data_IF_633577166867
#
_entry.id   IF_633577166867
#
_cell.length_a   1.000
_cell.length_b   1.000
_cell.length_c   1.000
_cell.angle_alpha   90.00
_cell.angle_beta   90.00
_cell.angle_gamma   90.00
#
_symmetry.space_group_name_H-M   'P 1'
#
loop_
_entity.id
_entity.type
_entity.pdbx_description
1 polymer ?
#
# COMPACT_ATOMS: atom_id res chain seq x y z
N UNK A 1 3.33 5.62 9.33
CA UNK A 1 3.29 7.41 8.27
C UNK A 1 1.59 7.46 9.33
N UNK A 2 1.82 8.85 9.56
CA UNK A 2 1.05 9.68 10.28
C UNK A 2 0.42 11.04 9.37
N UNK A 3 -1.00 10.66 8.93
CA UNK A 3 -1.68 11.16 8.17
C UNK A 3 -2.79 11.90 8.52
N UNK A 4 -3.67 11.22 9.88
CA UNK A 4 -4.63 11.81 10.50
C UNK A 4 -4.79 13.14 11.47
N UNK A 5 -5.42 13.94 11.64
CA UNK A 5 -5.37 14.59 12.77
C UNK A 5 -5.93 14.19 13.81
N UNK A 6 -5.46 14.78 15.12
CA UNK A 6 -5.23 14.31 16.70
C UNK A 6 -6.78 15.27 16.60
N UNK A 7 -8.22 14.39 17.04
CA UNK A 7 -9.42 15.17 17.58
C UNK A 7 -9.57 15.45 18.68
N UNK A 8 -8.50 15.17 19.80
CA UNK A 8 -8.20 16.08 21.09
C UNK A 8 -7.61 17.05 21.22
N UNK A 9 -5.99 17.34 20.04
CA UNK A 9 -5.50 18.20 19.89
C UNK A 9 -5.57 19.19 18.71
N UNK A 10 -6.37 18.86 17.83
CA UNK A 10 -6.41 19.61 16.70
C UNK A 10 -5.64 19.33 15.64
N UNK A 11 -4.43 19.04 15.76
CA UNK A 11 -2.91 18.84 15.53
C UNK A 11 -3.06 17.77 13.92
N UNK A 12 -2.94 18.45 12.77
CA UNK A 12 -2.66 17.42 11.78
C UNK A 12 -1.54 17.03 11.51
N UNK A 13 -1.39 15.84 11.12
CA UNK A 13 0.29 14.54 10.57
C UNK A 13 -0.18 14.30 11.60
N UNK A 14 -0.25 13.80 12.69
CA UNK A 14 -0.27 13.19 14.28
C UNK A 14 -0.85 11.69 14.19
N UNK A 15 -1.76 11.13 13.81
CA UNK A 15 -2.17 10.13 13.94
C UNK A 15 -1.78 9.19 12.69
N UNK A 16 -1.57 8.03 13.07
CA UNK A 16 -1.48 6.85 11.94
C UNK A 16 -2.64 5.80 12.14
N UNK A 17 -2.83 4.76 10.49
CA UNK A 17 -4.01 4.08 10.79
C UNK A 17 -4.35 3.21 11.83
N UNK A 18 -2.97 2.85 12.32
CA UNK A 18 -2.65 1.97 13.33
C UNK A 18 -3.38 2.97 14.90
N UNK A 19 -3.39 3.83 15.29
CA UNK A 19 -3.82 4.47 16.07
C UNK A 19 -5.04 4.80 16.03
N UNK A 20 -5.72 5.04 15.03
CA UNK A 20 -7.01 5.25 14.53
C UNK A 20 -7.89 4.51 13.91
N UNK A 21 -7.35 2.69 14.75
CA UNK A 21 -8.11 1.94 14.16
C UNK A 21 -8.78 1.82 13.06
N UNK A 22 -8.25 2.26 11.76
CA UNK A 22 -8.81 2.12 10.24
C UNK A 22 -8.34 1.11 9.59
N UNK A 23 -9.10 0.94 8.48
CA UNK A 23 -8.77 -0.14 7.55
C UNK A 23 -7.67 0.08 6.40
N UNK A 24 -7.16 -0.86 5.91
CA UNK A 24 -5.79 -0.80 4.88
C UNK A 24 -6.38 -1.62 4.16
N UNK A 25 -6.74 -0.94 2.56
CA UNK A 25 -6.91 -1.56 1.43
C UNK A 25 -5.56 -1.60 0.40
N UNK A 26 -4.87 -2.53 -0.29
CA UNK A 26 -3.85 -2.92 -0.94
C UNK A 26 -4.53 -3.27 -2.01
N UNK A 27 -3.44 -2.94 -3.23
CA UNK A 27 -3.81 -2.92 -4.44
C UNK A 27 -2.96 -3.42 -5.11
N UNK A 28 -2.54 -4.58 -6.20
CA UNK A 28 -1.62 -4.31 -6.74
C UNK A 28 -1.24 -3.34 -8.04
N UNK A 29 -0.41 -2.67 -8.45
CA UNK A 29 0.16 -1.71 -9.65
C UNK A 29 1.24 -1.55 -9.96
N UNK A 30 0.99 -2.30 -10.90
CA UNK A 30 2.67 -2.28 -11.74
C UNK A 30 3.03 -1.13 -12.52
N UNK A 31 2.10 -0.34 -13.17
CA UNK A 31 1.99 0.50 -13.97
C UNK A 31 2.84 1.99 -12.76
N UNK A 32 2.99 1.44 -11.86
CA UNK A 32 3.63 2.65 -10.80
C UNK A 32 5.05 2.87 -11.48
N UNK A 33 5.95 1.75 -11.89
CA UNK A 33 6.81 1.17 -12.23
C UNK A 33 7.37 1.80 -14.03
N UNK A 34 6.05 2.44 -14.53
CA UNK A 34 5.97 2.54 -15.81
C UNK A 34 7.15 3.67 -16.30
N UNK A 35 7.89 3.48 -17.20
CA UNK A 35 8.93 4.78 -17.93
C UNK A 35 8.16 5.08 -19.10
N UNK A 36 8.64 6.42 -19.59
CA UNK A 36 8.02 7.20 -20.46
C UNK A 36 9.09 7.00 -21.44
N UNK A 37 8.53 6.36 -22.59
CA UNK A 37 9.67 6.18 -23.67
C UNK A 37 8.81 7.17 -25.22
N UNK A 38 8.94 8.52 -24.93
CA UNK A 38 8.09 9.70 -25.56
C UNK A 38 6.81 9.87 -24.57
N UNK A 39 5.65 9.00 -25.30
CA UNK A 39 4.33 9.45 -24.88
C UNK A 39 3.71 7.97 -24.52
N UNK A 40 4.59 7.21 -24.81
CA UNK A 40 4.15 5.44 -24.54
C UNK A 40 4.84 5.08 -23.09
N UNK A 41 4.25 4.77 -22.00
CA UNK A 41 4.45 3.76 -20.97
C UNK A 41 5.30 2.74 -21.37
N UNK A 42 6.35 2.59 -20.50
CA UNK A 42 7.27 1.24 -21.34
C UNK A 42 7.39 0.32 -19.34
N UNK A 43 6.74 -0.84 -19.36
CA UNK A 43 6.87 -1.35 -18.09
C UNK A 43 8.04 -2.32 -17.75
N UNK A 44 9.04 -2.40 -18.83
CA UNK A 44 10.07 -3.71 -18.10
C UNK A 44 11.17 -3.89 -17.24
N UNK A 45 10.92 -2.66 -16.27
CA UNK A 45 11.32 -2.88 -14.57
C UNK A 45 10.32 -3.37 -14.45
N UNK A 46 9.29 -3.43 -14.31
CA UNK A 46 8.33 -3.79 -13.18
C UNK A 46 8.50 -5.70 -13.59
N UNK A 47 8.10 -6.17 -11.97
CA UNK A 47 8.31 -7.58 -11.70
C UNK A 47 7.53 -8.08 -12.80
N UNK A 48 7.76 -9.37 -13.24
CA UNK A 48 7.40 -10.01 -14.13
C UNK A 48 5.89 -10.59 -13.01
N UNK A 49 4.66 -10.92 -14.00
CA UNK A 49 3.36 -11.35 -13.65
C UNK A 49 3.55 -13.06 -12.84
N UNK A 50 4.46 -13.38 -13.28
CA UNK A 50 4.49 -15.26 -12.61
C UNK A 50 5.26 -14.48 -11.32
N UNK A 51 5.89 -14.02 -11.16
CA UNK A 51 7.02 -13.73 -9.50
C UNK A 51 6.03 -12.78 -8.92
N UNK A 52 5.13 -11.77 -9.41
CA UNK A 52 4.40 -10.51 -9.00
C UNK A 52 3.40 -10.88 -7.87
N UNK A 53 2.78 -12.09 -8.82
CA UNK A 53 1.73 -12.25 -8.06
C UNK A 53 1.91 -13.23 -6.69
N UNK A 54 2.67 -14.10 -6.28
CA UNK A 54 3.11 -14.66 -4.75
C UNK A 54 4.01 -13.51 -4.58
N UNK A 55 4.58 -12.83 -4.80
CA UNK A 55 5.01 -11.88 -3.76
C UNK A 55 4.28 -10.77 -3.36
N UNK A 56 3.06 -10.78 -4.23
CA UNK A 56 1.78 -9.49 -3.37
C UNK A 56 1.52 -10.26 -2.80
N UNK A 57 0.72 -11.60 -2.49
CA UNK A 57 0.13 -12.20 -1.38
C UNK A 57 0.88 -12.36 -0.48
N UNK A 58 2.11 -12.55 -0.40
CA UNK A 58 3.27 -12.28 1.20
C UNK A 58 3.04 -11.33 1.42
N UNK A 59 3.05 -10.33 0.59
CA UNK A 59 2.98 -9.13 1.35
C UNK A 59 1.68 -8.50 1.93
N UNK A 60 0.55 -8.71 1.32
CA UNK A 60 -0.60 -8.69 1.80
C UNK A 60 -1.16 -9.60 3.24
N UNK A 61 -0.04 -10.82 3.78
CA UNK A 61 -0.20 -11.88 4.40
C UNK A 61 1.16 -11.07 5.71
N UNK A 62 1.90 -10.36 5.02
CA UNK A 62 2.78 -9.56 6.02
C UNK A 62 2.30 -8.49 6.97
N UNK A 63 1.16 -7.86 5.93
CA UNK A 63 0.41 -6.46 6.60
C UNK A 63 -0.32 -7.19 7.10
N UNK A 64 -1.17 -8.10 6.89
CA UNK A 64 -2.43 -8.52 8.13
C UNK A 64 -1.73 -9.13 9.43
N UNK A 65 -0.93 -9.63 9.06
CA UNK A 65 0.35 -9.98 10.63
C UNK A 65 0.81 -9.00 11.65
N UNK A 66 1.45 -8.07 10.88
CA UNK A 66 1.69 -6.85 11.45
C UNK A 66 0.55 -5.59 11.82
N UNK A 67 -0.63 -5.78 11.58
CA UNK A 67 -1.37 -4.70 12.12
C UNK A 67 -3.13 -5.88 12.73
N UNK A 68 -3.83 -6.02 12.13
CA UNK A 68 -4.81 -6.64 12.03
C UNK A 68 -5.26 -7.16 11.26
N UNK A 69 -5.57 -8.65 11.13
CA UNK A 69 -6.04 -9.87 10.03
C UNK A 69 -7.49 -9.32 8.94
N UNK A 70 -8.13 -8.46 10.01
CA UNK A 70 -9.47 -8.42 9.76
C UNK A 70 -9.29 -6.73 8.83
N UNK A 71 -8.38 -5.98 9.36
CA UNK A 71 -8.52 -4.74 8.58
C UNK A 71 -7.23 -4.22 7.96
N UNK A 72 -7.23 -5.90 7.34
CA UNK A 72 -5.94 -4.87 5.84
C UNK A 72 -6.39 -6.45 5.01
N UNK A 73 -7.58 -5.50 3.89
CA UNK A 73 -7.86 -5.84 2.31
C UNK A 73 -6.72 -6.10 1.42
N UNK A 74 -6.60 -7.05 0.37
CA UNK A 74 -5.67 -7.28 -0.62
C UNK A 74 -6.51 -8.12 -1.94
#
# INVERSE_FOLDING_TARGET
MRLFTNEKTGKAWDQSVMQRNFEVLLVSQFTLYGILKGNKPDFHVAMPPAKAKPFYASLVEKFQKSYKTDSVKG
#
